data_IF_532955133443
#
_entry.id   IF_532955133443
#
_cell.length_a   1.000
_cell.length_b   1.000
_cell.length_c   1.000
_cell.angle_alpha   90.00
_cell.angle_beta   90.00
_cell.angle_gamma   90.00
#
_symmetry.space_group_name_H-M   'P 1'
#
loop_
_entity.id
_entity.type
_entity.pdbx_description
1 polymer ?
#
# COMPACT_ATOMS: atom_id res chain seq x y z
N UNK A 1 25.07 12.59 6.83
CA UNK A 1 25.40 11.51 7.87
C UNK A 1 26.16 12.56 8.97
N UNK A 2 25.84 12.74 10.45
CA UNK A 2 26.76 13.14 11.26
C UNK A 2 27.58 13.29 11.87
N UNK A 3 28.81 14.33 11.94
CA UNK A 3 30.42 14.11 12.45
C UNK A 3 30.32 13.74 13.96
N UNK A 4 31.48 12.81 13.81
CA UNK A 4 32.08 12.64 15.35
C UNK A 4 32.21 13.33 16.26
N UNK A 5 31.36 13.53 17.31
CA UNK A 5 31.66 15.17 18.57
C UNK A 5 30.64 16.01 18.54
N UNK A 6 29.26 16.14 17.32
CA UNK A 6 28.65 17.02 17.39
C UNK A 6 27.48 16.90 18.55
N UNK A 7 27.67 18.05 18.83
CA UNK A 7 26.57 18.47 20.31
C UNK A 7 25.39 18.79 19.90
N UNK A 8 24.40 18.08 20.64
CA UNK A 8 22.90 18.50 20.26
C UNK A 8 22.38 19.15 21.49
N UNK A 9 20.94 19.79 21.32
CA UNK A 9 20.60 20.40 22.61
C UNK A 9 19.67 19.82 22.61
N UNK A 10 18.46 19.91 24.25
CA UNK A 10 17.06 19.75 24.19
C UNK A 10 16.28 20.17 23.12
N UNK A 11 15.40 19.54 22.37
CA UNK A 11 14.72 19.80 21.63
C UNK A 11 15.10 19.99 20.39
N UNK A 12 16.20 19.23 20.19
CA UNK A 12 16.93 19.73 18.46
C UNK A 12 16.57 17.66 17.93
N UNK A 13 15.77 18.26 16.35
CA UNK A 13 15.71 17.18 15.85
C UNK A 13 16.93 16.43 15.08
N UNK A 14 17.06 15.55 15.39
CA UNK A 14 18.75 14.93 15.05
C UNK A 14 18.47 14.80 13.61
N UNK A 15 17.63 14.11 13.34
CA UNK A 15 17.46 13.21 12.04
C UNK A 15 15.80 13.51 11.61
N UNK A 16 15.40 13.66 10.21
CA UNK A 16 13.61 13.40 9.55
C UNK A 16 14.01 12.48 8.83
N UNK A 17 12.58 11.82 8.47
CA UNK A 17 12.77 10.43 6.94
C UNK A 17 12.00 10.92 6.57
N UNK A 18 11.50 10.44 5.64
CA UNK A 18 10.51 10.06 5.30
C UNK A 18 10.17 8.48 4.30
N UNK A 19 8.95 7.68 5.13
CA UNK A 19 8.57 6.56 5.29
C UNK A 19 8.76 5.78 3.37
N UNK A 20 9.78 5.07 3.65
CA UNK A 20 10.24 4.49 2.25
C UNK A 20 8.75 3.47 1.67
N UNK A 21 8.20 2.59 2.41
CA UNK A 21 6.93 2.50 1.99
C UNK A 21 5.93 2.29 3.50
N UNK A 22 4.90 2.08 3.13
CA UNK A 22 3.66 1.92 3.90
C UNK A 22 2.69 1.16 3.84
N UNK A 23 1.64 0.54 4.64
CA UNK A 23 0.39 0.65 4.27
C UNK A 23 -0.37 0.40 5.56
N UNK A 24 -1.76 0.60 5.16
CA UNK A 24 -2.48 0.91 6.29
C UNK A 24 -3.58 -0.74 6.80
N UNK A 25 -3.51 -0.86 8.35
CA UNK A 25 -4.38 -2.28 8.55
C UNK A 25 -5.39 -1.95 7.69
N UNK A 26 -6.18 -3.29 7.44
CA UNK A 26 -7.39 -3.13 6.62
C UNK A 26 -8.39 -2.73 7.41
N UNK A 27 -8.73 -2.74 8.92
CA UNK A 27 -9.18 -2.03 9.71
C UNK A 27 -9.47 -0.70 10.30
N UNK A 28 -8.18 0.00 9.61
CA UNK A 28 -7.58 1.43 9.62
C UNK A 28 -8.40 1.97 7.99
N UNK A 29 -8.64 1.56 6.98
CA UNK A 29 -8.61 2.38 5.97
C UNK A 29 -10.04 2.97 5.80
N UNK A 30 -10.52 2.82 6.71
CA UNK A 30 -11.64 3.98 6.27
C UNK A 30 -11.65 4.93 7.65
N UNK A 31 -10.81 4.94 8.24
CA UNK A 31 -10.38 6.13 9.29
C UNK A 31 -9.16 7.10 9.10
N UNK A 32 -8.22 6.44 8.34
CA UNK A 32 -7.14 6.99 7.67
C UNK A 32 -6.26 7.38 6.42
N UNK A 33 -5.93 8.25 5.98
CA UNK A 33 -5.64 8.46 4.58
C UNK A 33 -4.69 7.25 4.23
N UNK A 34 -4.68 6.68 3.41
CA UNK A 34 -4.02 5.62 2.49
C UNK A 34 -2.74 6.10 2.03
N UNK A 35 -2.42 7.61 2.27
CA UNK A 35 -1.15 7.98 1.45
C UNK A 35 -0.42 8.70 2.74
N UNK A 36 -0.97 10.05 3.28
CA UNK A 36 -0.44 10.53 4.00
C UNK A 36 -0.54 10.31 5.74
N UNK A 37 -1.29 9.02 6.09
CA UNK A 37 -1.87 8.42 7.12
C UNK A 37 -1.77 9.17 8.70
N UNK A 38 -2.88 10.67 7.84
CA UNK A 38 -3.80 11.33 8.85
C UNK A 38 -5.03 10.93 8.86
N UNK A 39 -5.02 10.64 9.76
CA UNK A 39 -7.09 10.17 10.60
C UNK A 39 -7.93 11.81 9.81
N UNK A 40 -8.79 11.06 9.12
CA UNK A 40 -9.66 12.13 8.91
C UNK A 40 -11.66 11.67 8.61
N UNK A 41 -12.34 12.21 9.16
CA UNK A 41 -14.02 12.07 9.38
C UNK A 41 -14.28 11.94 6.99
N UNK A 42 -13.21 12.69 6.58
CA UNK A 42 -13.77 12.97 5.45
C UNK A 42 -12.75 12.53 4.17
N UNK A 43 -12.61 11.02 3.75
CA UNK A 43 -12.66 10.77 3.15
C UNK A 43 -12.77 10.10 1.93
N UNK A 44 -12.54 10.09 0.75
CA UNK A 44 -12.97 9.84 -0.70
C UNK A 44 -12.45 8.67 -0.64
N UNK A 45 -13.22 7.33 -1.22
CA UNK A 45 -12.42 6.27 -1.59
C UNK A 45 -12.37 6.23 -2.83
N UNK A 46 -11.34 5.36 -3.59
CA UNK A 46 -10.87 5.17 -4.92
C UNK A 46 -12.04 5.12 -5.66
N UNK A 47 -12.04 5.57 -6.77
CA UNK A 47 -13.45 5.43 -7.45
C UNK A 47 -13.30 3.91 -8.31
N UNK A 48 -12.36 3.37 -8.32
CA UNK A 48 -12.21 2.15 -9.00
C UNK A 48 -12.55 0.92 -8.21
N UNK A 49 -11.61 0.89 -7.21
CA UNK A 49 -11.47 -0.69 -5.86
C UNK A 49 -12.48 -0.17 -5.07
N UNK A 50 -13.02 1.23 -4.46
CA UNK A 50 -13.85 1.25 -3.39
C UNK A 50 -13.22 1.23 -2.28
N UNK A 51 -12.25 0.16 -2.16
CA UNK A 51 -11.77 -0.02 -1.05
C UNK A 51 -10.72 0.36 -0.04
N UNK A 52 -9.52 1.69 -0.89
CA UNK A 52 -8.78 2.18 -0.45
C UNK A 52 -9.15 4.25 -0.22
N UNK A 53 -8.54 4.54 0.41
CA UNK A 53 -9.38 5.43 1.21
C UNK A 53 -8.50 7.25 1.24
N UNK A 54 -8.50 8.02 0.67
CA UNK A 54 -7.93 9.54 0.34
C UNK A 54 -8.45 10.72 1.21
N UNK A 55 -7.63 11.14 1.91
CA UNK A 55 -8.41 12.83 2.19
C UNK A 55 -8.53 13.54 1.01
N UNK A 56 -7.82 13.74 0.10
CA UNK A 56 -8.33 14.86 -0.88
C UNK A 56 -7.58 13.63 -2.39
N UNK A 57 -7.71 14.65 -3.35
CA UNK A 57 -7.28 14.33 -5.27
C UNK A 57 -5.61 14.06 -4.89
N UNK A 58 -4.89 14.97 -4.08
CA UNK A 58 -3.52 14.74 -4.34
C UNK A 58 -3.26 13.27 -3.49
N UNK A 59 -3.98 13.57 -2.37
CA UNK A 59 -3.32 12.39 -1.58
C UNK A 59 -3.83 10.84 -2.23
N UNK A 60 -4.62 10.84 -3.22
CA UNK A 60 -4.89 10.15 -4.12
C UNK A 60 -4.09 10.07 -5.60
N UNK A 61 -3.52 10.57 -5.87
CA UNK A 61 -2.63 10.96 -7.16
C UNK A 61 -1.18 10.63 -6.63
N UNK A 62 -1.08 10.84 -5.63
CA UNK A 62 0.44 10.62 -4.67
C UNK A 62 0.18 8.83 -4.24
N UNK A 63 -0.55 8.14 -3.60
CA UNK A 63 -1.02 6.88 -3.29
C UNK A 63 -1.21 6.01 -4.59
N UNK A 64 -1.32 6.33 -5.69
CA UNK A 64 -1.45 5.61 -7.13
C UNK A 64 -0.24 5.60 -7.07
N UNK A 65 0.77 6.36 -7.30
CA UNK A 65 2.16 6.31 -7.68
C UNK A 65 3.22 5.47 -6.60
N UNK A 66 2.48 5.14 -5.47
CA UNK A 66 3.46 5.16 -4.34
C UNK A 66 3.49 3.74 -3.98
N UNK A 67 1.98 2.58 -4.71
CA UNK A 67 1.84 1.57 -4.97
C UNK A 67 0.91 0.98 -5.05
N UNK A 68 -0.65 1.91 -4.92
CA UNK A 68 -1.75 1.28 -5.36
C UNK A 68 -1.80 1.34 -6.70
N UNK A 69 -1.38 1.87 -7.96
CA UNK A 69 -1.47 1.19 -8.87
C UNK A 69 -1.27 -0.10 -9.56
N UNK A 70 -0.14 -0.71 -8.26
CA UNK A 70 -0.48 -2.33 -8.63
C UNK A 70 -1.32 -3.01 -8.16
N UNK A 71 -1.97 -2.92 -7.50
CA UNK A 71 -2.75 -3.80 -6.62
C UNK A 71 -4.36 -3.33 -6.83
N UNK A 72 -4.33 -2.31 -7.37
CA UNK A 72 -6.24 -1.82 -7.71
C UNK A 72 -7.11 -2.33 -8.41
N UNK A 73 -6.27 -2.89 -9.47
CA UNK A 73 -7.49 -3.49 -10.49
C UNK A 73 -7.77 -5.08 -9.93
N UNK A 74 -6.56 -5.49 -9.21
CA UNK A 74 -6.86 -6.88 -8.60
C UNK A 74 -8.05 -6.75 -7.24
N UNK A 75 -7.83 -5.62 -6.45
CA UNK A 75 -8.79 -4.79 -5.45
C UNK A 75 -10.32 -5.06 -5.97
N UNK A 76 -10.43 -4.26 -6.85
CA UNK A 76 -11.65 -3.90 -7.90
C UNK A 76 -12.49 -5.46 -8.12
N UNK A 77 -12.01 -6.39 -8.57
CA UNK A 77 -12.01 -7.75 -9.09
C UNK A 77 -12.22 -8.59 -8.60
N UNK A 78 -12.00 -8.38 -7.12
CA UNK A 78 -11.89 -9.83 -6.45
C UNK A 78 -12.50 -9.15 -5.28
N UNK A 79 -12.83 -8.16 -4.72
CA UNK A 79 -13.72 -6.95 -3.51
C UNK A 79 -12.88 -7.36 -2.01
N UNK A 80 -11.32 -7.89 -2.44
CA UNK A 80 -10.82 -8.43 -1.30
C UNK A 80 -9.71 -7.23 -1.19
N UNK A 81 -9.50 -6.76 -0.05
CA UNK A 81 -7.84 -6.14 0.04
C UNK A 81 -6.64 -6.91 0.20
N UNK A 82 -5.39 -7.06 -0.14
CA UNK A 82 -4.09 -7.45 0.19
C UNK A 82 -3.75 -7.66 1.45
N UNK A 83 -3.33 -8.27 2.12
CA UNK A 83 -2.85 -8.33 3.27
C UNK A 83 -2.09 -7.17 3.60
N UNK A 84 -1.40 -6.51 4.74
CA UNK A 84 -0.98 -5.33 5.31
C UNK A 84 0.71 -5.62 4.66
N UNK A 85 0.89 -6.94 4.57
CA UNK A 85 2.36 -7.15 4.33
C UNK A 85 2.58 -7.01 2.66
N UNK A 86 2.17 -7.83 2.07
CA UNK A 86 1.68 -7.47 0.58
C UNK A 86 1.62 -6.62 -0.09
N UNK A 87 0.76 -5.19 0.36
CA UNK A 87 0.52 -3.93 0.28
C UNK A 87 1.96 -3.17 0.53
N UNK A 88 2.81 -3.65 1.53
CA UNK A 88 3.88 -2.91 1.65
C UNK A 88 5.03 -3.59 1.17
N UNK A 89 5.37 -4.73 1.30
CA UNK A 89 6.39 -5.02 -0.08
C UNK A 89 5.97 -4.65 -1.44
N UNK A 90 4.89 -4.30 -2.24
CA UNK A 90 4.03 -4.03 -3.69
C UNK A 90 4.79 -2.40 -3.15
N UNK A 91 4.36 -1.83 -2.41
CA UNK A 91 4.75 0.01 -2.00
C UNK A 91 6.44 0.01 -1.91
N UNK A 92 6.86 -0.78 -1.28
CA UNK A 92 8.61 -1.33 -1.33
C UNK A 92 9.04 -0.75 -3.02
N UNK A 93 8.86 -2.03 -3.91
CA UNK A 93 8.63 -2.65 -4.93
C UNK A 93 8.77 -1.35 -5.85
N UNK A 94 7.44 -0.55 -5.56
CA UNK A 94 7.30 0.54 -6.16
C UNK A 94 7.64 1.80 -6.12
N UNK A 95 8.30 1.28 -4.96
CA UNK A 95 8.71 3.10 -4.59
C UNK A 95 9.74 3.33 -5.78
N UNK A 96 10.17 5.27 -5.92
CA UNK A 96 11.14 5.69 -6.89
C UNK A 96 12.50 5.07 -6.35
N UNK A 97 12.81 4.73 -5.30
CA UNK A 97 14.34 4.34 -4.60
C UNK A 97 14.83 2.35 -5.25
N UNK A 98 13.96 2.04 -5.67
CA UNK A 98 14.37 0.39 -6.22
C UNK A 98 13.93 0.50 -8.15
N UNK A 99 13.31 1.63 -8.22
CA UNK A 99 12.92 1.08 -10.10
C UNK A 99 13.85 0.53 -10.59
N UNK A 100 15.48 0.96 -10.11
CA UNK A 100 16.41 0.45 -11.35
C UNK A 100 16.69 -0.66 -10.67
N UNK A 101 16.54 -1.53 -9.47
CA UNK A 101 16.42 -2.70 -9.42
C UNK A 101 15.61 -3.48 -9.98
N UNK A 102 16.90 -4.89 -10.80
CA UNK A 102 16.21 -5.80 -11.73
C UNK A 102 14.87 -6.88 -11.37
N UNK A 103 15.18 -6.83 -10.29
CA UNK A 103 13.78 -7.31 -8.97
C UNK A 103 12.43 -6.31 -9.46
N UNK A 104 12.09 -5.49 -9.98
CA UNK A 104 11.19 -4.67 -10.22
C UNK A 104 11.05 -5.70 -11.38
N UNK A 105 11.60 -5.38 -12.51
CA UNK A 105 11.04 -6.36 -13.72
C UNK A 105 10.68 -7.59 -13.93
N UNK A 106 11.32 -8.31 -12.48
CA UNK A 106 11.01 -10.06 -12.49
C UNK A 106 9.86 -9.65 -11.31
N UNK A 107 9.61 -8.97 -10.14
CA UNK A 107 8.35 -9.05 -9.60
C UNK A 107 7.05 -8.69 -9.98
N UNK A 108 7.21 -7.07 -11.04
CA UNK A 108 5.95 -7.00 -12.23
C UNK A 108 6.03 -7.78 -12.96
N UNK A 109 6.32 -8.36 -13.68
CA UNK A 109 6.76 -9.53 -14.63
C UNK A 109 5.64 -10.96 -13.84
N UNK A 110 5.63 -11.01 -12.92
CA UNK A 110 4.98 -12.04 -12.22
C UNK A 110 3.30 -11.70 -11.57
N UNK A 111 3.15 -10.22 -11.89
CA UNK A 111 1.95 -9.50 -11.21
C UNK A 111 0.66 -10.55 -12.48
N UNK A 112 1.15 -11.18 -13.04
CA UNK A 112 0.04 -12.32 -14.01
C UNK A 112 -0.02 -13.54 -13.26
N UNK A 113 0.28 -14.19 -12.06
CA UNK A 113 0.13 -15.05 -11.48
C UNK A 113 -0.71 -15.06 -10.46
N UNK A 114 -0.57 -14.16 -9.45
CA UNK A 114 -1.26 -13.78 -8.49
C UNK A 114 -3.16 -13.24 -8.94
N UNK A 115 -3.30 -12.95 -10.09
CA UNK A 115 -5.04 -13.32 -10.44
C UNK A 115 -5.14 -14.91 -10.78
N UNK A 116 -3.89 -15.95 -11.34
CA UNK A 116 -3.91 -16.88 -12.20
C UNK A 116 -4.03 -18.69 -10.95
N UNK A 117 -4.48 -18.23 -9.93
CA UNK A 117 -4.93 -19.21 -8.64
C UNK A 117 -5.91 -19.78 -8.71
N UNK A 118 -6.92 -20.51 -9.39
CA UNK A 118 -8.12 -20.74 -9.61
C UNK A 118 -8.66 -21.70 -7.91
N UNK A 119 -8.32 -20.72 -6.83
CA UNK A 119 -8.53 -21.88 -5.41
C UNK A 119 -9.57 -21.23 -4.54
N UNK A 120 -10.40 -19.80 -4.73
CA UNK A 120 -10.78 -18.98 -3.73
C UNK A 120 -12.30 -19.71 -4.17
N UNK A 121 -12.60 -20.18 -5.62
CA UNK A 121 -13.93 -20.75 -5.62
C UNK A 121 -14.81 -22.19 -4.72
N UNK A 122 -13.50 -22.55 -4.57
CA UNK A 122 -13.86 -23.75 -3.68
C UNK A 122 -14.20 -23.62 -2.38
N UNK A 123 -13.37 -23.03 -1.53
CA UNK A 123 -13.78 -22.88 -0.01
C UNK A 123 -15.48 -22.55 0.35
N UNK A 124 -16.12 -22.00 -0.70
CA UNK A 124 -17.30 -21.76 -0.42
C UNK A 124 -18.82 -22.34 -0.52
N UNK A 125 -18.59 -23.54 -1.19
CA UNK A 125 -19.57 -24.70 -2.11
C UNK A 125 -19.66 -25.61 -0.78
N UNK A 126 -18.73 -26.13 0.22
CA UNK A 126 -18.88 -27.13 0.86
C UNK A 126 -19.67 -26.86 2.42
N UNK A 127 -19.93 -25.55 2.81
CA UNK A 127 -21.10 -25.19 3.94
C UNK A 127 -22.03 -24.71 3.88
N UNK A 128 -22.47 -24.95 2.60
CA UNK A 128 -23.95 -25.09 2.26
C UNK A 128 -24.88 -26.24 1.80
N UNK A 129 -24.27 -27.27 2.29
CA UNK A 129 -24.76 -28.63 1.67
C UNK A 129 -24.38 -29.51 3.32
N UNK A 130 -25.16 -29.38 4.07
CA UNK A 130 -25.69 -30.55 5.31
C UNK A 130 -27.41 -30.50 5.69
#
# INVERSE_FOLDING_TARGET
MFKSGQSFKCGDIIVTDTTLAHALYESETANYCAYCLTPSDHLSSCAQCKLVYYCNRQCQKAGWKFGHRGECKAIAETGILPSDLQRVLLALITTERYKDASIFDSFVSRKYHLTTSAQISRSRRESQGS
#
